data_IF_263899019481
#
_entry.id   IF_263899019481
#
_cell.length_a   1.000
_cell.length_b   1.000
_cell.length_c   1.000
_cell.angle_alpha   90.00
_cell.angle_beta   90.00
_cell.angle_gamma   90.00
#
_symmetry.space_group_name_H-M   'P 1'
#
loop_
_entity.id
_entity.type
_entity.pdbx_description
1 polymer ?
#
# COMPACT_ATOMS: atom_id res chain seq x y z
N UNK A 1 -4.30 12.28 3.04
CA UNK A 1 -3.03 11.86 2.02
C UNK A 1 -2.17 13.58 1.62
N UNK A 2 -0.80 13.21 2.03
CA UNK A 2 -0.21 14.42 1.36
C UNK A 2 0.29 14.23 0.10
N UNK A 3 0.24 15.63 -0.42
CA UNK A 3 -0.24 15.81 -2.27
C UNK A 3 1.39 15.62 -2.51
N UNK A 4 2.48 16.06 -1.95
CA UNK A 4 4.08 15.71 -2.50
C UNK A 4 4.27 14.21 -2.20
N UNK A 5 3.76 13.58 -1.39
CA UNK A 5 3.42 11.89 -1.75
C UNK A 5 2.78 11.48 -2.70
N UNK A 6 1.61 11.80 -3.11
CA UNK A 6 0.81 11.23 -4.65
C UNK A 6 2.07 11.62 -5.49
N UNK A 7 2.79 12.97 -5.65
CA UNK A 7 3.14 13.81 -6.55
C UNK A 7 4.98 12.93 -6.93
N UNK A 8 5.52 12.47 -5.81
CA UNK A 8 6.28 11.71 -5.99
C UNK A 8 6.55 10.23 -6.66
N UNK A 9 4.88 9.61 -7.09
CA UNK A 9 4.36 8.30 -7.13
C UNK A 9 4.65 8.65 -8.62
N UNK A 10 3.42 9.84 -9.30
CA UNK A 10 3.07 10.14 -10.58
C UNK A 10 4.08 10.05 -11.49
N UNK A 11 5.56 10.11 -11.01
CA UNK A 11 6.50 9.86 -12.53
C UNK A 11 6.41 8.71 -13.00
N UNK A 12 6.21 7.61 -11.96
CA UNK A 12 6.50 6.25 -12.50
C UNK A 12 4.88 5.38 -12.67
N UNK A 13 4.04 5.90 -11.60
CA UNK A 13 3.15 5.39 -11.34
C UNK A 13 1.60 6.42 -11.82
N UNK A 14 0.53 5.46 -12.26
CA UNK A 14 -0.66 5.97 -12.11
C UNK A 14 -0.93 6.08 -10.84
N UNK A 15 -1.84 6.97 -10.07
CA UNK A 15 -1.57 6.90 -9.30
C UNK A 15 -3.90 7.26 -9.06
N UNK A 16 -4.65 6.36 -8.23
CA UNK A 16 -6.00 7.05 -7.70
C UNK A 16 -6.25 6.77 -6.61
N UNK A 17 -7.12 7.32 -5.81
CA UNK A 17 -7.45 7.74 -4.65
C UNK A 17 -8.72 6.04 -4.12
N UNK A 18 -8.83 5.37 -3.55
CA UNK A 18 -9.95 4.35 -3.23
C UNK A 18 -10.98 5.09 -2.17
N UNK A 19 -12.80 4.37 -1.89
CA UNK A 19 -12.88 4.65 -0.77
C UNK A 19 -12.53 4.55 -0.01
N UNK A 20 -11.22 3.88 0.44
CA UNK A 20 -10.58 4.19 1.74
C UNK A 20 -9.71 5.27 1.74
N UNK A 21 -9.14 6.08 2.29
CA UNK A 21 -8.61 7.10 2.01
C UNK A 21 -7.00 6.96 2.45
N UNK A 22 -7.00 5.57 3.63
CA UNK A 22 -5.33 4.99 3.38
C UNK A 22 -5.14 3.98 2.45
N UNK A 23 -6.14 3.94 1.52
CA UNK A 23 -5.60 2.82 0.04
C UNK A 23 -5.29 3.86 -0.94
N UNK A 24 -4.13 4.07 -1.86
CA UNK A 24 -3.23 4.73 -2.60
C UNK A 24 -3.49 3.72 -3.98
N UNK A 25 -4.25 3.84 -4.91
CA UNK A 25 -4.15 2.66 -5.58
C UNK A 25 -3.21 2.89 -6.86
N UNK A 26 -2.23 2.20 -7.22
CA UNK A 26 -1.10 2.29 -8.58
C UNK A 26 -1.24 1.35 -9.14
N UNK A 27 -1.19 1.80 -10.81
CA UNK A 27 -0.63 1.11 -11.63
C UNK A 27 0.59 1.59 -12.13
N UNK A 28 1.52 0.59 -12.76
CA UNK A 28 2.90 1.48 -13.07
C UNK A 28 2.51 1.85 -14.68
N UNK A 29 3.47 2.84 -14.96
CA UNK A 29 3.11 3.37 -16.34
C UNK A 29 4.02 2.35 -17.49
N UNK A 30 4.85 2.09 -17.39
CA UNK A 30 5.79 1.39 -18.48
C UNK A 30 5.64 -0.31 -17.64
N UNK A 31 5.66 -0.99 -18.62
CA UNK A 31 5.67 -2.54 -18.05
C UNK A 31 4.35 -3.31 -18.33
N UNK A 32 4.47 -4.57 -17.70
CA UNK A 32 3.39 -5.50 -17.41
C UNK A 32 2.50 -5.22 -16.56
N UNK A 33 1.06 -4.50 -16.95
CA UNK A 33 0.52 -3.85 -15.99
C UNK A 33 0.17 -4.38 -14.63
N UNK A 34 0.88 -4.75 -13.28
CA UNK A 34 0.19 -5.34 -12.26
C UNK A 34 -0.58 -4.06 -11.55
N UNK A 35 -1.38 -4.22 -11.20
CA UNK A 35 -2.05 -3.21 -10.47
C UNK A 35 -1.84 -3.38 -8.58
N UNK A 36 -1.45 -2.60 -8.43
CA UNK A 36 -0.90 -2.77 -6.78
C UNK A 36 -1.93 -1.40 -5.66
N UNK A 37 -2.58 -2.06 -4.68
CA UNK A 37 -2.76 -1.39 -3.58
C UNK A 37 -1.74 -0.60 -2.59
N UNK A 38 -1.26 0.62 -2.33
CA UNK A 38 -0.11 1.03 -1.05
C UNK A 38 -1.64 1.43 0.27
N UNK A 39 -1.23 0.74 1.14
CA UNK A 39 -1.21 1.15 2.49
C UNK A 39 -1.03 2.34 3.08
N UNK A 40 -1.07 3.73 2.93
CA UNK A 40 -1.09 4.46 3.76
C UNK A 40 -1.21 5.10 4.84
N UNK A 41 -0.89 4.49 5.75
CA UNK A 41 -0.95 4.29 7.42
C UNK A 41 -0.11 5.19 7.95
N UNK A 42 -0.02 5.37 9.34
CA UNK A 42 0.54 6.06 10.18
C UNK A 42 2.12 5.80 10.32
N UNK A 43 2.27 5.00 9.99
CA UNK A 43 4.14 4.80 10.01
C UNK A 43 4.66 5.14 8.57
N UNK A 44 3.64 4.67 6.84
CA UNK A 44 4.22 5.34 5.91
C UNK A 44 4.63 6.67 6.18
N UNK A 45 3.43 7.40 6.58
CA UNK A 45 3.46 8.85 7.20
C UNK A 45 4.60 9.39 7.62
N UNK A 46 4.81 8.88 8.68
CA UNK A 46 5.86 9.09 9.92
C UNK A 46 6.94 8.63 8.51
N UNK A 47 7.40 7.88 8.58
CA UNK A 47 8.68 7.18 7.36
C UNK A 47 8.98 8.59 5.93
N UNK A 48 7.54 8.93 5.57
CA UNK A 48 7.65 10.04 4.67
C UNK A 48 7.80 11.26 4.66
N UNK A 49 6.94 11.86 6.21
CA UNK A 49 7.42 13.10 6.92
C UNK A 49 9.05 13.10 7.08
N UNK A 50 9.81 12.16 8.17
CA UNK A 50 10.86 11.85 8.19
C UNK A 50 12.04 12.09 6.91
N UNK A 51 11.52 11.05 6.23
CA UNK A 51 12.77 11.58 4.58
C UNK A 51 12.57 12.62 4.27
N UNK A 52 11.65 12.93 3.85
CA UNK A 52 11.44 14.49 3.63
C UNK A 52 12.27 15.34 4.25
N UNK A 53 12.25 15.56 5.68
CA UNK A 53 12.68 16.69 6.53
C UNK A 53 14.50 15.69 6.18
N UNK A 54 14.88 15.21 6.19
CA UNK A 54 16.21 15.21 6.11
C UNK A 54 16.42 15.43 5.13
N UNK A 55 16.31 15.23 4.04
CA UNK A 55 16.22 14.97 2.37
C UNK A 55 15.56 15.08 1.41
N UNK A 56 14.78 16.06 1.15
CA UNK A 56 13.18 16.89 0.48
C UNK A 56 13.85 16.41 -1.10
N UNK A 57 15.02 16.28 -1.64
CA UNK A 57 15.27 16.15 -2.78
C UNK A 57 15.19 14.61 -3.76
N UNK A 58 15.75 13.96 -2.52
CA UNK A 58 16.07 12.67 -2.31
C UNK A 58 15.15 11.59 -2.46
N UNK A 59 13.71 12.11 -1.26
CA UNK A 59 12.87 11.41 -0.69
C UNK A 59 11.69 11.03 -1.70
N UNK A 60 11.15 11.86 -3.23
CA UNK A 60 10.38 11.33 -4.14
C UNK A 60 11.20 9.87 -4.61
N UNK A 61 12.58 10.08 -5.27
CA UNK A 61 12.72 9.07 -5.94
C UNK A 61 13.11 7.85 -4.98
N UNK A 62 13.67 7.74 -3.44
CA UNK A 62 13.65 6.96 -2.68
C UNK A 62 12.05 6.22 -2.25
N UNK A 63 11.03 6.89 -2.63
CA UNK A 63 9.84 6.57 -2.19
C UNK A 63 9.35 5.50 -3.78
N UNK A 64 9.36 6.34 -4.78
CA UNK A 64 9.40 5.23 -5.85
C UNK A 64 9.85 4.29 -6.23
N UNK A 65 11.51 4.49 -5.50
CA UNK A 65 12.00 3.06 -5.70
C UNK A 65 11.85 1.98 -4.63
N UNK A 66 10.88 2.20 -3.49
CA UNK A 66 10.45 0.96 -2.89
C UNK A 66 9.51 0.61 -3.20
N UNK A 67 8.41 1.51 -3.97
CA UNK A 67 7.17 1.10 -4.63
C UNK A 67 7.10 0.05 -5.63
N UNK A 68 8.47 0.45 -6.40
CA UNK A 68 8.80 -0.24 -7.67
C UNK A 68 9.22 -1.68 -7.09
N UNK A 69 10.36 -1.74 -5.99
CA UNK A 69 10.66 -3.03 -5.90
C UNK A 69 9.74 -3.62 -5.02
N UNK A 70 8.55 -3.44 -4.14
CA UNK A 70 7.88 -4.31 -3.55
C UNK A 70 6.89 -4.81 -4.53
N UNK A 71 6.40 -3.98 -5.96
CA UNK A 71 5.61 -4.33 -6.71
C UNK A 71 6.07 -6.10 -7.82
N UNK A 72 7.70 -5.40 -8.13
CA UNK A 72 8.19 -6.48 -8.56
C UNK A 72 8.61 -7.99 -7.70
N UNK A 73 8.70 -7.77 -6.52
CA UNK A 73 8.75 -9.08 -5.28
C UNK A 73 7.11 -9.43 -5.02
N UNK A 74 6.21 -8.79 -5.38
CA UNK A 74 4.69 -9.25 -5.36
C UNK A 74 4.56 -10.76 -6.05
N UNK A 75 4.09 -11.70 -5.16
CA UNK A 75 3.36 -12.70 -6.05
C UNK A 75 2.35 -13.11 -6.07
N UNK A 76 1.77 -13.93 -6.80
CA UNK A 76 -0.02 -13.95 -7.47
C UNK A 76 -0.55 -13.68 -6.27
N UNK A 77 -1.59 -12.93 -6.53
CA UNK A 77 -2.53 -12.44 -5.60
C UNK A 77 -2.20 -11.15 -4.33
N UNK A 78 -1.00 -11.01 -4.08
CA UNK A 78 0.08 -10.12 -3.44
C UNK A 78 -0.55 -8.29 -4.13
N UNK A 79 -2.11 -7.85 -4.02
CA UNK A 79 -2.12 -6.81 -4.01
C UNK A 79 -1.58 -5.51 -3.09
N UNK A 80 -1.33 -5.78 -1.87
CA UNK A 80 -1.26 -4.98 -0.98
C UNK A 80 0.70 -4.25 -0.61
N UNK A 81 0.40 -3.22 -0.63
CA UNK A 81 1.93 -2.66 -0.10
C UNK A 81 2.00 -2.39 1.03
N UNK A 82 2.52 -2.86 2.12
CA UNK A 82 2.16 -2.41 3.47
C UNK A 82 3.81 -2.56 3.85
N UNK A 83 4.00 -1.09 4.83
CA UNK A 83 5.34 -0.47 5.77
C UNK A 83 5.06 -1.28 6.72
N UNK A 84 6.23 -2.35 6.75
CA UNK A 84 6.33 -3.62 7.70
C UNK A 84 8.04 -3.52 8.11
N UNK A 85 8.39 -3.27 9.41
CA UNK A 85 9.72 -3.41 10.14
C UNK A 85 10.29 -2.11 8.95
N UNK A 86 10.41 -1.08 8.32
CA UNK A 86 10.73 0.28 8.15
C UNK A 86 10.80 -0.73 6.63
N UNK A 87 10.76 -1.48 5.70
CA UNK A 87 10.67 -1.74 4.38
C UNK A 87 9.15 -2.08 4.23
N UNK A 88 8.90 -1.35 2.34
CA UNK A 88 7.35 -2.12 2.19
C UNK A 88 7.27 -3.31 2.05
N UNK A 89 6.58 -4.41 1.85
CA UNK A 89 6.15 -5.51 1.78
C UNK A 89 4.99 -5.68 1.25
N UNK A 90 4.91 -6.97 -0.09
CA UNK A 90 3.57 -7.09 -0.37
C UNK A 90 2.89 -8.44 0.40
N UNK A 91 1.47 -8.06 0.17
CA UNK A 91 1.05 -9.06 0.80
C UNK A 91 -0.69 -8.81 0.43
N UNK A 92 -1.30 -9.66 0.82
CA UNK A 92 -3.09 -10.43 0.49
C UNK A 92 -3.94 -9.19 1.38
N UNK A 93 -3.34 -8.89 2.54
CA UNK A 93 -4.22 -8.79 3.43
C UNK A 93 -4.54 -6.94 3.09
N UNK A 94 -5.05 -5.72 3.21
CA UNK A 94 -5.22 -4.42 3.56
C UNK A 94 -4.74 -3.98 4.95
N UNK A 95 -4.91 -5.21 5.84
CA UNK A 95 -4.57 -4.77 7.75
C UNK A 95 -3.17 -4.87 7.98
N UNK A 96 -2.58 -3.58 8.63
CA UNK A 96 -2.03 -4.09 9.30
C UNK A 96 -1.35 -5.14 9.95
N UNK A 97 -0.10 -5.50 10.51
CA UNK A 97 -0.03 -6.79 11.19
C UNK A 97 -0.75 -6.13 12.81
N UNK A 98 -1.78 -6.97 13.39
CA UNK A 98 -2.32 -6.67 14.83
C UNK A 98 -0.90 -6.53 15.97
N UNK A 99 -0.87 -5.18 15.82
CA UNK A 99 -0.13 -4.87 17.20
C UNK A 99 -0.38 -5.89 17.95
N UNK A 100 0.05 -6.90 18.74
CA UNK A 100 0.16 -7.23 19.97
C UNK A 100 -0.27 -6.26 20.70
N UNK A 101 -1.28 -5.72 21.32
CA UNK A 101 -1.72 -5.07 22.13
C UNK A 101 -1.26 -5.85 23.77
N UNK A 102 -0.18 -5.48 24.24
CA UNK A 102 0.23 -6.20 25.69
C UNK A 102 -0.12 -5.42 26.75
N UNK A 103 -1.55 -4.56 26.15
CA UNK A 103 -2.72 -4.25 27.11
C UNK A 103 -3.74 -5.57 27.56
N UNK A 104 -3.86 -6.14 28.68
CA UNK A 104 -4.84 -7.47 29.12
C UNK A 104 -5.92 -6.90 28.25
N UNK A 105 -6.33 -7.85 27.75
CA UNK A 105 -8.03 -7.94 26.91
C UNK A 105 -8.93 -8.44 27.88
N UNK A 106 -10.37 -7.03 28.63
CA UNK A 106 -11.28 -7.31 28.36
C UNK A 106 -12.61 -7.43 27.23
N UNK A 107 -12.95 -8.56 27.50
CA UNK A 107 -14.32 -8.69 26.23
C UNK A 107 -14.40 -7.69 24.91
N UNK A 108 -14.25 -9.08 23.86
CA UNK A 108 -14.49 -8.37 22.60
C UNK A 108 -14.66 -9.54 21.94
N UNK A 109 -15.47 -10.33 21.29
CA UNK A 109 -15.99 -11.31 20.59
C UNK A 109 -15.53 -11.31 19.05
N UNK A 110 -14.76 -12.42 18.35
CA UNK A 110 -13.83 -12.02 17.17
C UNK A 110 -15.19 -12.31 15.71
N UNK A 111 -15.50 -11.08 14.70
CA UNK A 111 -15.83 -11.45 14.00
C UNK A 111 -15.11 -11.63 13.02
N UNK A 112 -15.62 -12.80 12.21
CA UNK A 112 -14.43 -13.02 10.58
C UNK A 112 -14.79 -12.23 9.66
N UNK A 113 -14.38 -11.62 8.68
CA UNK A 113 -14.76 -10.82 8.24
C UNK A 113 -14.80 -12.06 6.49
N UNK A 114 -15.84 -12.36 5.47
CA UNK A 114 -15.19 -13.20 4.27
C UNK A 114 -16.10 -11.59 3.43
N UNK A 115 -14.70 -11.71 2.66
CA UNK A 115 -14.99 -10.73 1.18
C UNK A 115 -15.97 -11.62 0.18
N UNK A 116 -16.61 -10.78 0.33
CA UNK A 116 -17.83 -10.79 -0.92
C UNK A 116 -17.56 -10.00 -2.08
N UNK A 117 -16.47 -10.86 -3.29
CA UNK A 117 -16.26 -10.14 -4.42
C UNK A 117 -16.83 -11.58 -5.20
N UNK A 118 -17.95 -11.14 -5.95
CA UNK A 118 -18.44 -11.56 -7.31
C UNK A 118 -18.18 -12.06 -8.33
N UNK A 119 -17.80 -13.54 -9.14
CA UNK A 119 -17.15 -13.62 -9.88
C UNK A 119 -18.18 -13.09 -11.22
N UNK A 120 -17.52 -12.21 -11.81
CA UNK A 120 -18.43 -11.29 -13.02
C UNK A 120 -17.65 -12.49 -14.47
N UNK A 121 -18.36 -13.10 -14.92
CA UNK A 121 -18.02 -13.97 -15.75
C UNK A 121 -17.14 -13.44 -17.20
N UNK A 122 -16.51 -14.16 -17.66
CA UNK A 122 -15.02 -13.42 -18.83
C UNK A 122 -16.46 -13.16 -20.22
N UNK A 123 -15.64 -12.13 -20.46
CA UNK A 123 -16.16 -11.47 -21.78
C UNK A 123 -16.17 -12.91 -22.79
N UNK A 124 -17.43 -12.99 -23.36
CA UNK A 124 -17.32 -13.98 -24.72
C UNK A 124 -16.79 -13.02 -26.23
N UNK A 125 -15.84 -13.87 -26.75
CA UNK A 125 -15.56 -13.23 -27.87
C UNK A 125 -16.44 -14.09 -29.06
#
# INVERSE_FOLDING_TARGET
MDPAFVQALDADHETWPTDDPRLLALRQRSGARRRSVLVVDAALEAWWAGRRAADPERAAAALAARVARAIEEAGPGERYLVLDGGRLTPSTRTTPPAVRDTAPTTGGRRVAYVPIERDGPPDPA
#
